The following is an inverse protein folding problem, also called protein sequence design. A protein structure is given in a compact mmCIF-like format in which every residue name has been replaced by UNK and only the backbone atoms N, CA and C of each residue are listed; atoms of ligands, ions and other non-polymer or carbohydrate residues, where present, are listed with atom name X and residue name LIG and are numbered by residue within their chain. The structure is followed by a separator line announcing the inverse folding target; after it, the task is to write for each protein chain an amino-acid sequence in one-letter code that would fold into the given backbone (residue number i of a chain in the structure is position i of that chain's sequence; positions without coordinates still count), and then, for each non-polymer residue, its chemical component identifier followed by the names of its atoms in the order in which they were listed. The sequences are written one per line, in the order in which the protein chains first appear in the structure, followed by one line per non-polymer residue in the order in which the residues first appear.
data_IF_946507659045
#
_entry.id   IF_946507659045
#
_cell.length_a   1.000
_cell.length_b   1.000
_cell.length_c   1.000
_cell.angle_alpha   90.00
_cell.angle_beta   90.00
_cell.angle_gamma   90.00
#
_symmetry.space_group_name_H-M   'P 1'
#
loop_
_entity.id
_entity.type
_entity.pdbx_description
1 polymer ?
#
# COMPACT_ATOMS: atom_id res chain seq x y z
N UNK A 1 -6.43 -22.15 -75.07
CA UNK A 1 -6.83 -20.78 -74.13
C UNK A 1 -7.00 -21.14 -72.75
N UNK A 2 -5.87 -19.90 -72.31
CA UNK A 2 -6.21 -20.08 -70.59
C UNK A 2 -7.36 -19.42 -69.80
N UNK A 3 -8.08 -20.09 -69.44
CA UNK A 3 -8.91 -19.43 -68.36
C UNK A 3 -8.43 -19.09 -66.78
N UNK A 4 -8.04 -17.57 -66.33
CA UNK A 4 -7.96 -17.30 -65.41
C UNK A 4 -8.52 -17.49 -63.85
N UNK A 5 -8.46 -18.39 -63.25
CA UNK A 5 -9.01 -18.26 -61.51
C UNK A 5 -8.31 -17.09 -60.83
N UNK A 6 -8.62 -16.00 -60.62
CA UNK A 6 -8.08 -14.38 -60.39
C UNK A 6 -9.53 -13.79 -60.07
N UNK A 7 -10.34 -14.39 -58.66
CA UNK A 7 -10.89 -13.68 -58.15
C UNK A 7 -12.03 -13.81 -56.83
N UNK A 8 -10.73 -14.43 -56.12
CA UNK A 8 -10.37 -14.91 -54.90
C UNK A 8 -9.75 -14.36 -53.96
N UNK A 9 -8.34 -13.39 -54.54
CA UNK A 9 -7.63 -12.41 -53.06
C UNK A 9 -7.74 -11.63 -53.08
N UNK A 10 -8.69 -10.86 -53.00
CA UNK A 10 -8.80 -8.85 -53.00
C UNK A 10 -9.13 -8.45 -51.61
N UNK A 11 -9.66 -9.56 -50.61
CA UNK A 11 -10.82 -9.74 -49.45
C UNK A 11 -10.23 -10.00 -48.42
N UNK A 12 -8.63 -10.29 -48.16
CA UNK A 12 -7.97 -10.84 -47.16
C UNK A 12 -6.53 -9.75 -46.41
N UNK A 13 -6.61 -8.63 -46.78
CA UNK A 13 -6.24 -7.63 -46.18
C UNK A 13 -6.60 -7.01 -45.09
N UNK A 14 -7.72 -6.97 -44.77
CA UNK A 14 -8.50 -5.70 -43.94
C UNK A 14 -9.35 -6.52 -42.42
N UNK A 15 -8.66 -7.33 -42.33
CA UNK A 15 -8.96 -8.13 -41.18
C UNK A 15 -7.82 -8.43 -39.90
N UNK A 16 -6.76 -7.84 -39.89
CA UNK A 16 -5.74 -7.43 -38.83
C UNK A 16 -5.55 -6.65 -37.82
N UNK A 17 -6.44 -5.56 -37.57
CA UNK A 17 -6.33 -4.50 -36.98
C UNK A 17 -7.39 -4.54 -35.54
N UNK A 18 -7.68 -5.94 -35.01
CA UNK A 18 -8.74 -5.67 -33.32
C UNK A 18 -8.16 -6.54 -32.92
N UNK A 19 -7.64 -6.24 -31.35
CA UNK A 19 -7.26 -7.23 -29.88
C UNK A 19 -6.19 -7.27 -29.75
N UNK A 20 -4.99 -6.72 -29.59
CA UNK A 20 -3.83 -7.12 -28.55
C UNK A 20 -4.34 -6.11 -26.88
N UNK A 21 -5.54 -5.72 -26.42
CA UNK A 21 -5.26 -5.14 -25.73
C UNK A 21 -5.52 -5.86 -24.33
N UNK A 22 -3.75 -5.80 -24.48
CA UNK A 22 -3.06 -6.68 -23.16
C UNK A 22 -3.48 -5.55 -21.97
N UNK A 23 -4.43 -6.25 -21.40
CA UNK A 23 -4.58 -5.42 -19.80
C UNK A 23 -3.74 -5.48 -19.18
N UNK A 24 -2.76 -4.54 -18.62
CA UNK A 24 -1.53 -4.65 -17.80
C UNK A 24 -2.65 -4.36 -16.05
N UNK A 25 -2.84 -5.64 -16.15
CA UNK A 25 -3.12 -5.68 -14.67
C UNK A 25 -2.00 -5.27 -13.68
N UNK A 26 -1.74 -3.99 -13.57
CA UNK A 26 -0.45 -3.63 -12.78
C UNK A 26 -1.11 -4.07 -11.29
N UNK A 27 -0.08 -5.12 -10.45
CA UNK A 27 -0.66 -5.66 -9.53
C UNK A 27 -0.30 -4.34 -8.66
N UNK A 28 -1.55 -3.74 -8.27
CA UNK A 28 -1.09 -2.75 -7.03
C UNK A 28 -0.90 -3.30 -5.77
N UNK A 29 -0.06 -3.10 -5.37
CA UNK A 29 0.82 -3.54 -4.24
C UNK A 29 -0.49 -3.34 -3.01
N UNK A 30 -1.19 -4.81 -2.77
CA UNK A 30 -2.39 -4.57 -1.96
C UNK A 30 -1.96 -3.46 -0.19
N UNK A 31 -0.57 -3.38 -0.09
CA UNK A 31 -0.61 -2.70 1.33
C UNK A 31 0.14 -1.09 0.78
N UNK A 32 0.44 -0.84 -0.64
CA UNK A 32 0.77 0.31 -1.02
C UNK A 32 0.42 1.77 -0.37
N UNK A 33 0.79 2.39 0.56
CA UNK A 33 0.11 3.49 1.42
C UNK A 33 -0.47 4.59 0.30
N UNK A 34 -1.66 4.59 -0.02
CA UNK A 34 -2.09 5.64 -0.03
C UNK A 34 -2.42 7.32 0.15
N UNK A 35 -2.54 7.03 1.51
CA UNK A 35 -2.61 8.05 2.54
C UNK A 35 -1.89 7.70 4.07
N UNK A 36 -1.67 8.88 4.30
CA UNK A 36 -0.75 8.64 5.80
C UNK A 36 -1.84 9.72 6.83
N UNK A 37 -1.81 9.43 7.35
CA UNK A 37 -2.51 10.54 9.12
C UNK A 37 -1.76 10.62 10.19
N UNK A 38 -1.05 11.37 10.31
CA UNK A 38 -0.55 11.77 11.82
C UNK A 38 -1.89 11.56 12.74
N UNK A 39 -1.51 10.92 13.38
CA UNK A 39 -2.42 10.84 14.75
C UNK A 39 -1.76 11.39 16.24
N UNK A 40 -2.05 11.79 17.65
CA UNK A 40 -1.71 12.10 18.54
C UNK A 40 -0.66 11.03 18.93
N UNK A 41 -0.66 9.78 18.79
CA UNK A 41 0.20 8.33 19.23
C UNK A 41 1.22 8.04 17.95
N UNK A 42 1.09 9.00 17.31
CA UNK A 42 1.56 8.00 15.81
C UNK A 42 1.15 7.89 14.53
N UNK A 43 0.88 7.35 13.68
CA UNK A 43 0.53 7.30 11.94
C UNK A 43 -0.47 6.23 11.81
N UNK A 44 -1.33 6.67 11.06
CA UNK A 44 -2.51 5.69 10.28
C UNK A 44 -2.44 6.01 9.08
N UNK A 45 -2.22 4.71 8.39
CA UNK A 45 -1.95 4.34 6.85
C UNK A 45 -3.04 3.61 6.24
N UNK A 46 -3.63 4.38 5.24
CA UNK A 46 -4.91 3.79 4.38
C UNK A 46 -3.88 3.17 3.12
N UNK A 47 -4.53 1.60 2.74
CA UNK A 47 -4.03 1.17 1.54
C UNK A 47 -5.04 0.43 1.11
N UNK A 48 -4.74 0.20 -0.47
CA UNK A 48 -5.97 -0.80 -0.72
C UNK A 48 -6.61 -2.17 -0.11
N UNK A 49 -5.39 -2.68 0.73
CA UNK A 49 -5.60 -3.70 1.75
C UNK A 49 -6.82 -3.35 2.87
N UNK A 50 -7.18 -2.10 2.79
CA UNK A 50 -7.32 -1.81 4.36
C UNK A 50 -6.22 -1.02 4.99
N UNK A 51 -6.91 -0.60 6.58
CA UNK A 51 -5.96 0.20 7.22
C UNK A 51 -5.05 0.02 8.00
N UNK A 52 -3.57 0.83 8.35
CA UNK A 52 -2.90 0.25 9.30
C UNK A 52 -2.29 1.50 10.19
N UNK A 53 -2.57 1.08 11.57
CA UNK A 53 -1.94 2.24 12.22
C UNK A 53 -0.57 1.81 13.44
N UNK A 54 0.43 2.47 13.06
CA UNK A 54 1.47 2.43 14.08
C UNK A 54 1.51 3.47 15.30
N UNK A 55 1.36 2.77 16.45
CA UNK A 55 1.28 4.17 17.86
C UNK A 55 2.59 3.55 18.93
N UNK A 56 2.87 4.66 18.85
CA UNK A 56 4.50 5.36 20.54
C UNK A 56 3.76 4.89 21.17
N UNK A 57 4.17 3.65 22.00
CA UNK A 57 3.57 4.01 23.29
C UNK A 57 4.46 3.91 24.39
N UNK A 58 6.03 3.90 23.42
CA UNK A 58 7.16 4.56 24.22
C UNK A 58 8.42 4.37 23.99
N UNK A 59 9.38 4.76 24.19
CA UNK A 59 10.88 4.73 23.43
C UNK A 59 11.31 3.64 22.79
N UNK A 60 10.89 2.20 23.31
CA UNK A 60 11.07 0.83 22.60
C UNK A 60 9.96 -0.12 22.54
N UNK A 61 8.27 0.72 22.87
CA UNK A 61 7.34 -0.34 22.18
C UNK A 61 6.73 0.66 21.37
N UNK A 62 6.06 0.24 20.50
CA UNK A 62 5.60 0.18 19.38
C UNK A 62 4.13 -0.88 19.20
N UNK A 63 3.26 -0.59 19.19
CA UNK A 63 2.12 -1.05 18.23
C UNK A 63 1.67 -0.71 17.12
N UNK A 64 1.95 -2.01 16.77
CA UNK A 64 0.92 -2.34 15.04
C UNK A 64 0.01 -2.84 15.63
N UNK A 65 -1.33 -2.56 14.64
CA UNK A 65 -2.11 -2.61 14.17
C UNK A 65 -2.70 -2.54 12.66
N UNK A 66 -3.12 -3.91 12.03
CA UNK A 66 -3.84 -3.57 10.73
C UNK A 66 -5.10 -4.53 10.96
N UNK A 67 -5.93 -3.81 9.50
CA UNK A 67 -7.32 -4.66 9.43
C UNK A 67 -7.61 -4.18 7.69
N UNK A 68 -8.39 -5.38 7.76
CA UNK A 68 -8.60 -5.41 6.25
C UNK A 68 -9.81 -4.64 6.32
N UNK A 69 -10.54 -3.66 7.26
CA UNK A 69 -12.09 -2.76 6.91
C UNK A 69 -10.87 -1.24 6.96
N UNK A 70 -11.71 -0.50 7.01
CA UNK A 70 -11.06 0.73 6.42
C UNK A 70 -11.07 1.44 8.02
N UNK A 71 -11.13 0.85 8.97
CA UNK A 71 -11.10 1.16 10.49
C UNK A 71 -10.44 0.07 11.25
N UNK A 72 -9.92 0.28 12.05
CA UNK A 72 -9.33 -0.39 13.09
C UNK A 72 -10.26 -0.32 13.96
N UNK A 73 -11.16 -1.74 13.89
CA UNK A 73 -11.95 -2.57 15.50
C UNK A 73 -11.38 -2.19 16.51
N UNK A 74 -12.66 -1.69 17.83
CA UNK A 74 -11.87 -1.51 19.06
C UNK A 74 -12.03 -3.31 19.66
N UNK A 75 -10.64 -3.97 20.00
CA UNK A 75 -10.44 -5.30 20.14
C UNK A 75 -11.54 -5.70 22.04
N UNK A 76 -12.21 -6.69 21.80
CA UNK A 76 -12.75 -7.79 22.62
C UNK A 76 -12.13 -7.64 23.97
N UNK A 77 -10.98 -7.82 24.17
CA UNK A 77 -9.81 -8.22 24.93
C UNK A 77 -8.60 -6.92 24.73
N UNK A 78 -8.20 -6.19 26.03
CA UNK A 78 -7.81 -4.99 25.71
C UNK A 78 -5.91 -5.84 25.89
N UNK A 79 -5.24 -5.46 24.49
CA UNK A 79 -4.11 -5.83 24.13
C UNK A 79 -2.85 -5.09 25.36
N UNK A 80 -3.59 -3.66 24.53
CA UNK A 80 -2.81 -1.97 25.58
C UNK A 80 -4.21 -2.14 26.56
N UNK A 81 -3.64 -1.85 28.34
CA UNK A 81 -4.22 -1.73 29.28
C UNK A 81 -4.68 0.25 29.89
N UNK A 82 -3.57 0.47 28.64
CA UNK A 82 -3.41 2.17 28.60
C UNK A 82 -3.56 3.03 27.25
N UNK A 83 -3.82 4.04 26.67
CA UNK A 83 -3.33 4.40 25.64
C UNK A 83 -2.21 5.05 25.31
N UNK A 84 -1.85 4.84 24.35
CA UNK A 84 -0.37 5.04 24.16
C UNK A 84 -0.18 6.71 24.04
N UNK A 85 0.98 6.96 25.18
CA UNK A 85 0.43 8.56 25.42
C UNK A 85 2.29 9.14 25.21
N UNK A 86 3.03 8.47 23.93
CA UNK A 86 4.36 9.00 23.80
C UNK A 86 5.11 10.41 24.57
N UNK A 87 5.68 10.64 25.59
CA UNK A 87 6.31 12.10 25.29
C UNK A 87 6.88 12.72 24.65
N UNK A 88 7.44 12.01 23.82
CA UNK A 88 8.26 12.47 22.54
C UNK A 88 8.79 11.73 21.35
N UNK A 89 7.97 11.94 20.34
CA UNK A 89 8.62 11.45 19.20
C UNK A 89 8.49 12.31 17.64
N UNK A 90 8.80 11.79 16.80
CA UNK A 90 8.83 12.10 15.52
C UNK A 90 8.52 11.50 13.89
N UNK A 91 8.03 12.39 13.42
CA UNK A 91 7.23 11.91 12.02
C UNK A 91 6.92 12.44 10.79
N UNK A 92 8.26 11.93 9.90
CA UNK A 92 8.76 12.47 8.84
C UNK A 92 8.00 11.90 7.53
N UNK A 93 7.05 12.84 6.89
CA UNK A 93 6.83 11.63 5.75
C UNK A 93 7.29 12.17 4.10
N UNK A 94 7.81 11.19 3.36
CA UNK A 94 8.41 11.08 2.39
C UNK A 94 7.59 10.34 1.14
N UNK A 95 8.57 10.87 -0.04
CA UNK A 95 7.67 9.95 -1.28
C UNK A 95 7.77 8.26 -0.98
N UNK A 96 8.84 7.82 -0.48
CA UNK A 96 9.24 6.58 -0.58
C UNK A 96 9.09 5.95 0.84
N UNK A 97 9.08 6.40 1.61
CA UNK A 97 9.04 6.42 3.18
C UNK A 97 8.64 7.42 4.00
N UNK A 98 7.72 6.68 4.73
CA UNK A 98 7.42 7.41 6.45
C UNK A 98 7.99 6.67 7.68
N UNK A 99 8.97 7.81 8.36
CA UNK A 99 10.17 7.46 9.45
C UNK A 99 8.78 7.93 10.39
N UNK A 100 9.26 6.83 11.74
CA UNK A 100 8.82 7.41 13.23
C UNK A 100 10.06 7.46 13.84
N UNK A 101 10.21 8.15 14.58
CA UNK A 101 11.81 8.10 15.52
C UNK A 101 11.38 8.46 17.22
N UNK A 102 11.68 7.79 17.51
CA UNK A 102 12.06 7.95 19.07
C UNK A 102 13.22 8.51 19.25
N UNK A 103 13.60 8.58 20.87
CA UNK A 103 14.68 8.62 21.76
C UNK A 103 15.52 7.56 21.25
N UNK A 104 14.68 5.49 20.83
CA UNK A 104 15.53 4.30 21.41
C UNK A 104 15.59 3.67 19.56
N UNK A 105 14.56 4.55 18.88
CA UNK A 105 14.31 3.48 17.89
C UNK A 105 13.64 4.28 16.67
N UNK A 106 13.82 3.83 15.82
CA UNK A 106 13.45 4.53 14.00
C UNK A 106 12.47 3.40 13.76
N UNK A 107 11.09 3.53 12.92
CA UNK A 107 10.08 2.83 12.10
C UNK A 107 10.38 3.56 10.91
N UNK A 108 10.51 2.41 9.81
CA UNK A 108 10.90 2.98 8.55
C UNK A 108 9.60 2.09 8.07
N UNK A 109 8.06 2.80 7.35
CA UNK A 109 7.38 2.42 6.77
C UNK A 109 7.83 3.02 5.19
N UNK A 110 7.60 1.58 4.38
CA UNK A 110 8.28 1.52 2.53
C UNK A 110 6.21 1.97 1.42
N UNK A 111 6.32 3.44 1.21
CA UNK A 111 5.15 3.50 0.93
C UNK A 111 4.83 2.86 -0.49
N UNK A 112 5.55 2.16 -1.09
CA UNK A 112 5.37 1.39 -2.35
C UNK A 112 4.34 0.24 -1.83
N UNK A 113 4.66 -0.43 -0.27
CA UNK A 113 4.82 -1.96 -0.20
C UNK A 113 4.62 -1.84 1.22
N UNK A 114 4.13 -0.82 1.82
CA UNK A 114 3.10 -0.49 3.10
C UNK A 114 4.32 -1.53 4.38
N UNK A 115 5.66 -2.00 3.79
CA UNK A 115 6.46 -2.96 4.68
C UNK A 115 6.99 -1.93 5.82
N UNK A 116 7.15 -2.33 7.09
CA UNK A 116 7.84 -1.92 8.16
C UNK A 116 9.00 -2.50 8.29
N UNK A 117 10.23 -1.42 8.90
CA UNK A 117 11.27 -1.78 9.39
C UNK A 117 11.31 -1.17 10.36
N UNK A 118 12.24 -1.98 11.46
CA UNK A 118 12.25 -1.13 12.79
C UNK A 118 14.23 -1.13 13.35
N UNK A 119 14.52 0.32 13.15
CA UNK A 119 16.26 0.43 13.35
C UNK A 119 16.26 0.99 14.73
N UNK A 120 17.87 0.56 15.40
CA UNK A 120 18.32 0.89 16.65
C UNK A 120 19.45 1.73 16.74
#
# INVERSE_FOLDING_TARGET
MKTPIRRLISSSILLLLVTTSSAWAMDEAQFAVKESRRDPSGVTFQTPAGVMRVEVCGDRVIHVVASRSSEIPNPKVPIITQPCRPTNFQVSVGRKEVKISTAALTITVDVATGGLSFLS
#
